data_IF_354384843186
#
_entry.id   IF_354384843186
#
_cell.length_a   1.000
_cell.length_b   1.000
_cell.length_c   1.000
_cell.angle_alpha   90.00
_cell.angle_beta   90.00
_cell.angle_gamma   90.00
#
_symmetry.space_group_name_H-M   'P 1'
#
loop_
_entity.id
_entity.type
_entity.pdbx_description
1 polymer ?
#
# COMPACT_ATOMS: atom_id res chain seq x y z
N UNK A 1 -18.17 -33.56 -5.06
CA UNK A 1 -17.92 -32.87 -3.50
C UNK A 1 -17.97 -31.21 -3.88
N UNK A 2 -19.55 -30.72 -3.44
CA UNK A 2 -19.92 -29.38 -3.31
C UNK A 2 -18.48 -28.34 -2.16
N UNK A 3 -17.76 -27.90 -3.68
CA UNK A 3 -17.20 -26.47 -2.99
C UNK A 3 -17.61 -25.85 -2.26
N UNK A 4 -17.59 -25.82 -0.72
CA UNK A 4 -17.98 -25.11 0.43
C UNK A 4 -17.51 -23.58 0.08
N UNK A 5 -18.18 -22.73 -0.15
CA UNK A 5 -17.73 -20.92 -0.08
C UNK A 5 -17.12 -20.95 0.96
N UNK A 6 -16.30 -20.23 1.51
CA UNK A 6 -15.96 -19.90 2.63
C UNK A 6 -15.59 -17.96 2.35
N UNK A 7 -16.25 -17.75 3.04
CA UNK A 7 -16.80 -16.04 3.39
C UNK A 7 -15.61 -15.32 4.06
N UNK A 8 -14.87 -14.27 4.13
CA UNK A 8 -13.90 -13.63 4.26
C UNK A 8 -14.55 -11.99 4.89
N UNK A 9 -14.77 -11.43 5.96
CA UNK A 9 -15.06 -10.09 6.58
C UNK A 9 -13.48 -9.01 6.49
N UNK A 10 -13.72 -8.17 5.41
CA UNK A 10 -13.17 -7.33 4.94
C UNK A 10 -12.95 -5.97 5.66
N UNK A 11 -11.99 -5.70 6.24
CA UNK A 11 -12.26 -4.34 7.25
C UNK A 11 -12.91 -3.22 6.32
N UNK A 12 -13.17 -2.17 6.96
CA UNK A 12 -13.76 -0.97 6.72
C UNK A 12 -12.35 -0.19 6.31
N UNK A 13 -12.05 -0.01 4.76
CA UNK A 13 -11.36 1.22 4.09
C UNK A 13 -11.44 2.30 4.14
N UNK A 14 -10.82 3.18 4.67
CA UNK A 14 -11.06 4.79 4.59
C UNK A 14 -11.50 4.96 2.86
N UNK A 15 -10.18 4.63 1.59
CA UNK A 15 -10.46 4.96 0.72
C UNK A 15 -9.35 6.28 0.44
N UNK A 16 -8.81 6.26 1.29
CA UNK A 16 -7.16 7.28 1.26
C UNK A 16 -6.28 6.73 0.89
N UNK A 17 -4.95 7.64 0.71
CA UNK A 17 -3.59 7.26 0.00
C UNK A 17 -2.96 6.33 1.27
N UNK A 18 -2.22 5.01 1.56
CA UNK A 18 -2.10 5.06 2.54
C UNK A 18 0.05 5.50 2.17
N UNK A 19 0.08 6.72 3.42
CA UNK A 19 1.57 7.39 3.13
C UNK A 19 2.88 6.45 3.21
N UNK A 20 3.77 6.65 2.37
CA UNK A 20 5.02 5.80 2.19
C UNK A 20 5.55 5.57 3.83
N UNK A 21 5.45 6.84 4.67
CA UNK A 21 6.25 6.62 6.15
C UNK A 21 5.28 5.73 6.76
N UNK A 22 3.81 5.93 6.82
CA UNK A 22 3.32 5.05 7.38
C UNK A 22 3.63 2.81 6.37
N UNK A 23 3.66 2.91 5.59
CA UNK A 23 3.80 1.66 4.80
C UNK A 23 5.38 1.37 5.27
N UNK A 24 6.44 2.19 5.66
CA UNK A 24 7.50 1.92 5.63
C UNK A 24 7.67 1.53 7.26
N UNK A 25 7.08 2.25 8.36
CA UNK A 25 6.87 1.68 9.84
C UNK A 25 6.33 0.40 9.67
N UNK A 26 5.50 -0.16 9.27
CA UNK A 26 4.64 -1.59 8.87
C UNK A 26 5.64 -2.28 8.66
N UNK A 27 5.85 -2.13 7.98
CA UNK A 27 7.19 -2.96 6.76
C UNK A 27 8.45 -3.07 7.76
N UNK A 28 8.77 -2.57 9.05
CA UNK A 28 10.10 -2.02 9.35
C UNK A 28 11.08 -1.83 8.40
N UNK A 29 11.10 -1.20 7.45
CA UNK A 29 12.10 -0.54 6.75
C UNK A 29 11.86 0.51 6.49
N UNK A 30 13.12 1.39 5.95
CA UNK A 30 13.06 2.82 5.30
C UNK A 30 11.94 2.84 4.39
N UNK A 31 12.08 4.63 4.03
CA UNK A 31 10.94 4.78 3.36
C UNK A 31 11.22 4.82 2.15
N UNK A 32 12.87 4.86 1.36
CA UNK A 32 13.02 4.63 0.36
C UNK A 32 13.26 3.44 0.18
N UNK A 33 13.43 2.50 0.67
CA UNK A 33 13.14 1.09 0.47
C UNK A 33 11.51 0.84 -0.39
N UNK A 34 10.25 1.31 0.54
CA UNK A 34 9.28 1.31 -0.22
C UNK A 34 8.46 2.15 -1.43
N UNK A 35 9.94 3.50 -1.39
CA UNK A 35 9.76 4.19 -2.79
C UNK A 35 10.58 3.76 -4.02
N UNK A 36 11.79 2.71 -3.50
CA UNK A 36 12.01 2.16 -4.79
C UNK A 36 11.50 1.00 -5.08
N UNK A 37 10.71 0.04 -3.92
CA UNK A 37 9.77 -1.28 -3.96
C UNK A 37 8.93 -0.54 -5.23
N UNK A 38 8.11 0.38 -5.23
CA UNK A 38 7.50 1.17 -5.85
C UNK A 38 7.46 1.20 -7.45
N UNK A 39 8.96 1.97 -7.45
CA UNK A 39 9.47 2.20 -8.60
C UNK A 39 9.51 1.58 -9.56
N UNK A 40 10.42 0.18 -8.73
CA UNK A 40 10.76 -0.83 -9.52
C UNK A 40 9.33 -2.30 -9.99
N UNK A 41 8.35 -1.53 -9.56
CA UNK A 41 7.29 -2.42 -9.77
C UNK A 41 7.63 -3.82 -8.72
N UNK A 42 8.33 -3.54 -7.35
CA UNK A 42 8.47 -5.12 -6.70
C UNK A 42 7.25 -5.13 -5.69
N UNK A 43 7.06 -3.72 -5.04
CA UNK A 43 5.81 -3.61 -4.23
C UNK A 43 4.88 -3.58 -4.96
N UNK A 44 3.76 -4.67 -4.53
CA UNK A 44 2.66 -4.33 -5.62
C UNK A 44 0.97 -4.06 -5.10
N UNK A 45 1.14 -3.65 -3.73
CA UNK A 45 0.19 -3.04 -3.27
C UNK A 45 0.39 -1.04 -3.54
N UNK A 46 1.13 -0.57 -4.42
CA UNK A 46 0.74 0.95 -4.71
C UNK A 46 1.63 0.70 -6.19
N UNK A 47 1.78 2.47 -6.39
CA UNK A 47 2.30 2.41 -8.03
C UNK A 47 3.32 3.65 -7.47
N UNK A 48 4.57 3.98 -8.42
CA UNK A 48 5.16 5.19 -8.15
C UNK A 48 4.85 6.00 -9.51
N UNK A 49 4.60 7.57 -9.75
CA UNK A 49 4.29 8.07 -10.79
C UNK A 49 5.27 9.09 -10.77
N UNK A 50 5.47 9.52 -12.24
CA UNK A 50 6.80 10.41 -12.56
C UNK A 50 6.01 11.13 -13.51
N UNK A 51 5.69 12.37 -13.53
CA UNK A 51 4.98 13.30 -14.26
C UNK A 51 6.46 13.78 -15.40
N UNK A 52 6.10 14.02 -16.46
CA UNK A 52 7.22 14.26 -18.03
C UNK A 52 7.59 15.21 -17.30
N UNK A 53 8.90 15.68 -17.15
CA UNK A 53 9.64 17.05 -16.82
C UNK A 53 10.32 17.14 -15.53
N UNK A 54 9.78 16.08 -14.24
CA UNK A 54 9.92 16.64 -13.13
C UNK A 54 10.42 15.55 -13.03
N UNK A 55 11.23 16.05 -11.56
CA UNK A 55 12.31 15.45 -10.54
C UNK A 55 11.63 14.61 -9.79
N UNK A 56 10.83 14.76 -9.33
CA UNK A 56 9.62 14.45 -7.90
C UNK A 56 9.08 13.32 -8.75
N UNK A 57 8.76 12.16 -7.73
CA UNK A 57 7.08 11.15 -8.15
C UNK A 57 6.54 11.77 -6.89
N UNK A 58 5.08 10.76 -7.33
CA UNK A 58 3.48 11.36 -6.54
C UNK A 58 3.79 9.49 -6.35
N UNK A 59 3.05 8.97 -4.94
CA UNK A 59 3.33 7.70 -5.03
C UNK A 59 1.70 7.71 -4.25
N UNK A 60 1.17 6.68 -4.78
CA UNK A 60 0.01 5.98 -4.23
C UNK A 60 0.13 4.23 -3.87
N UNK A 61 -0.91 4.49 -2.49
CA UNK A 61 -0.91 2.75 -1.81
C UNK A 61 -2.00 2.82 -1.28
N UNK A 62 -2.63 1.57 -2.32
CA UNK A 62 -4.22 1.15 -1.72
C UNK A 62 -4.09 0.51 -0.44
N UNK A 63 -5.11 0.97 0.46
CA UNK A 63 -5.09 0.31 1.37
C UNK A 63 -5.33 -0.75 1.87
N UNK A 64 -6.06 -1.63 0.62
CA UNK A 64 -6.76 -2.65 0.57
C UNK A 64 -5.33 -3.94 -0.12
N UNK A 65 -5.02 -3.58 -1.01
CA UNK A 65 -4.02 -4.09 -1.44
C UNK A 65 -3.01 -4.43 -0.43
N UNK A 66 -2.54 -3.26 0.40
CA UNK A 66 -1.60 -2.81 1.91
C UNK A 66 -1.93 -3.95 2.54
N UNK A 67 -3.39 -4.00 3.38
CA UNK A 67 -3.90 -4.60 3.90
C UNK A 67 -3.79 -6.09 3.63
N UNK A 68 -3.70 -6.76 2.71
CA UNK A 68 -3.89 -7.95 1.78
C UNK A 68 -2.35 -8.44 2.25
N UNK A 69 -1.68 -7.77 1.49
CA UNK A 69 -0.17 -8.24 1.93
C UNK A 69 0.67 -8.01 3.04
N UNK A 70 0.02 -7.29 3.97
CA UNK A 70 0.64 -6.82 5.51
C UNK A 70 -0.29 -7.34 6.47
N UNK A 71 -1.40 -7.42 6.27
CA UNK A 71 -2.44 -7.36 7.44
C UNK A 71 -2.64 -5.96 8.10
N UNK A 72 -2.09 -5.10 8.03
CA UNK A 72 -2.24 -3.57 8.54
C UNK A 72 -3.66 -2.75 7.69
N UNK A 73 -4.41 -2.57 8.67
CA UNK A 73 -5.67 -1.62 8.26
C UNK A 73 -5.17 -0.17 8.36
N UNK A 74 -5.20 0.68 7.11
CA UNK A 74 -4.82 1.85 7.59
C UNK A 74 -6.29 2.65 8.02
N UNK A 75 -6.31 3.30 8.78
CA UNK A 75 -7.65 4.16 9.23
C UNK A 75 -7.76 5.77 9.38
N UNK A 76 -6.71 6.18 8.63
CA UNK A 76 -6.74 7.70 8.10
C UNK A 76 -5.64 8.44 9.07
N UNK A 77 -5.80 7.74 10.52
CA UNK A 77 -4.29 8.83 11.28
C UNK A 77 -3.25 8.98 11.21
N UNK A 78 -2.95 10.16 10.37
CA UNK A 78 -1.31 10.59 10.14
C UNK A 78 -0.86 10.58 11.84
N UNK A 79 0.61 9.82 11.77
CA UNK A 79 1.13 9.32 12.99
C UNK A 79 2.89 9.64 13.03
#
# INVERSE_FOLDING_TARGET
MDKQKIYLEVPKFTGENVPVNVAARVMKKDPQFIRQGLILGLLTFGVAFKKDGSSQYDYYISPMKFWQETGYVYDGAES
#
